data_IF_116515578604
#
_entry.id   IF_116515578604
#
_cell.length_a   1.000
_cell.length_b   1.000
_cell.length_c   1.000
_cell.angle_alpha   90.00
_cell.angle_beta   90.00
_cell.angle_gamma   90.00
#
_symmetry.space_group_name_H-M   'P 1'
#
loop_
_entity.id
_entity.type
_entity.pdbx_description
1 polymer ?
#
# COMPACT_ATOMS: atom_id res chain seq x y z
N UNK A 1 24.38 -25.62 4.33
CA UNK A 1 25.32 -25.94 5.89
C UNK A 1 25.19 -25.17 6.94
N UNK A 2 25.21 -23.59 6.04
CA UNK A 2 25.50 -21.96 7.22
C UNK A 2 23.70 -21.74 7.07
N UNK A 3 22.77 -22.25 7.15
CA UNK A 3 21.93 -22.07 6.96
C UNK A 3 21.08 -22.53 8.58
N UNK A 4 21.25 -23.87 8.77
CA UNK A 4 21.04 -25.01 9.83
C UNK A 4 21.87 -23.73 11.03
N UNK A 5 22.76 -23.65 11.08
CA UNK A 5 23.45 -22.80 12.11
C UNK A 5 22.92 -21.56 13.08
N UNK A 6 22.46 -20.54 12.10
CA UNK A 6 22.06 -19.47 12.20
C UNK A 6 20.39 -19.90 13.05
N UNK A 7 19.68 -20.78 12.29
CA UNK A 7 18.42 -20.75 13.33
C UNK A 7 18.88 -21.80 14.49
N UNK A 8 19.72 -22.39 14.83
CA UNK A 8 20.41 -23.09 15.88
C UNK A 8 20.88 -21.87 16.99
N UNK A 9 21.13 -20.80 16.28
CA UNK A 9 21.64 -20.12 16.95
C UNK A 9 20.89 -19.00 17.70
N UNK A 10 19.97 -18.61 17.08
CA UNK A 10 18.68 -17.83 17.02
C UNK A 10 17.83 -18.06 18.14
N UNK A 11 17.90 -19.88 18.05
CA UNK A 11 16.95 -20.37 18.93
C UNK A 11 17.70 -20.70 20.03
N UNK A 12 18.91 -20.94 20.66
CA UNK A 12 19.79 -20.91 21.27
C UNK A 12 19.78 -19.24 22.61
N UNK A 13 19.95 -18.51 21.75
CA UNK A 13 19.65 -17.05 21.86
C UNK A 13 18.26 -16.46 22.54
N UNK A 14 17.16 -17.18 22.20
CA UNK A 14 15.75 -16.86 22.50
C UNK A 14 15.61 -18.10 23.78
N UNK A 15 16.27 -19.23 23.77
CA UNK A 15 16.10 -19.80 24.76
C UNK A 15 16.86 -19.81 26.52
N UNK A 16 17.87 -18.77 26.17
CA UNK A 16 18.75 -18.06 26.78
C UNK A 16 17.87 -16.93 27.08
N UNK A 17 17.40 -15.88 26.15
CA UNK A 17 16.03 -14.83 26.89
C UNK A 17 15.37 -15.30 27.91
N UNK A 18 14.46 -16.34 27.65
CA UNK A 18 13.77 -16.77 28.26
C UNK A 18 13.85 -18.02 29.99
N UNK A 19 15.77 -17.79 29.73
CA UNK A 19 15.83 -18.46 30.91
C UNK A 19 16.25 -16.92 31.91
N UNK A 20 16.34 -15.90 30.78
CA UNK A 20 16.60 -14.24 31.57
C UNK A 20 14.81 -13.91 32.35
N UNK A 21 14.27 -14.16 31.95
CA UNK A 21 13.07 -13.72 32.53
C UNK A 21 12.76 -14.38 33.45
N UNK A 22 13.23 -15.67 34.28
CA UNK A 22 13.03 -16.43 35.00
C UNK A 22 14.53 -16.29 35.69
N UNK A 23 15.71 -16.06 35.49
CA UNK A 23 16.70 -15.63 36.69
C UNK A 23 17.33 -14.80 35.65
N UNK A 24 17.51 -13.38 36.02
CA UNK A 24 18.29 -12.48 35.43
C UNK A 24 19.87 -12.71 36.00
N UNK A 25 20.68 -12.72 35.00
CA UNK A 25 21.95 -12.94 34.55
C UNK A 25 22.70 -11.80 35.04
N UNK A 26 22.49 -10.65 34.91
CA UNK A 26 23.27 -9.07 35.08
C UNK A 26 22.95 -8.49 36.62
N UNK A 27 23.41 -7.21 36.78
CA UNK A 27 23.38 -6.25 37.85
C UNK A 27 22.24 -5.64 37.89
N UNK A 28 21.35 -6.40 38.99
CA UNK A 28 19.72 -6.40 39.02
C UNK A 28 19.54 -4.98 39.83
N UNK A 29 19.32 -4.40 38.73
CA UNK A 29 18.83 -2.34 39.54
C UNK A 29 17.28 -3.30 39.93
N UNK A 30 17.01 -2.86 42.04
CA UNK A 30 15.91 -3.56 42.26
C UNK A 30 14.68 -3.16 41.52
N UNK A 31 14.24 -3.75 40.63
CA UNK A 31 12.56 -3.83 40.17
C UNK A 31 11.81 -4.75 40.66
N UNK A 32 11.05 -4.71 40.88
CA UNK A 32 9.85 -6.00 41.16
C UNK A 32 9.49 -6.98 39.98
N UNK A 33 10.32 -6.65 38.75
CA UNK A 33 9.83 -7.33 37.57
C UNK A 33 10.91 -6.60 36.57
N UNK A 34 11.46 -7.56 35.70
CA UNK A 34 12.91 -7.36 35.17
C UNK A 34 12.22 -8.30 33.64
N UNK A 35 12.47 -7.52 32.45
CA UNK A 35 12.48 -8.24 30.98
C UNK A 35 13.13 -7.59 29.98
N UNK A 36 13.71 -8.93 29.53
CA UNK A 36 14.79 -7.90 28.99
C UNK A 36 15.08 -7.50 27.14
N UNK A 37 14.08 -6.17 27.59
CA UNK A 37 13.31 -5.64 25.85
C UNK A 37 15.22 -5.23 25.41
N UNK A 38 15.82 -5.45 25.90
CA UNK A 38 16.88 -4.92 24.26
C UNK A 38 17.76 -6.26 23.76
N UNK A 39 17.78 -6.90 24.66
CA UNK A 39 18.08 -8.52 24.01
C UNK A 39 16.68 -9.06 23.32
N UNK A 40 15.44 -8.72 23.85
CA UNK A 40 14.38 -9.02 22.72
C UNK A 40 14.32 -8.19 21.28
N UNK A 41 15.10 -6.59 21.63
CA UNK A 41 15.35 -5.95 20.13
C UNK A 41 16.70 -6.71 19.34
N UNK A 42 17.67 -7.17 20.24
CA UNK A 42 18.49 -7.46 19.01
C UNK A 42 18.02 -8.56 18.19
N UNK A 43 17.29 -9.80 19.28
CA UNK A 43 16.61 -11.14 18.57
C UNK A 43 15.72 -10.76 17.00
N UNK A 44 14.87 -9.52 17.29
CA UNK A 44 14.19 -9.42 16.78
C UNK A 44 14.92 -8.48 14.88
N UNK A 45 15.43 -7.84 15.13
CA UNK A 45 16.71 -7.27 14.80
C UNK A 45 17.21 -8.47 13.87
N UNK A 46 17.97 -9.39 14.32
CA UNK A 46 18.64 -10.65 13.85
C UNK A 46 17.88 -11.32 13.02
N UNK A 47 16.73 -11.23 13.05
CA UNK A 47 15.88 -12.21 12.66
C UNK A 47 14.65 -11.34 11.52
N UNK A 48 14.55 -10.07 11.35
CA UNK A 48 14.27 -9.37 10.18
C UNK A 48 15.14 -8.54 8.91
N UNK A 49 16.57 -9.23 9.41
CA UNK A 49 17.77 -9.13 8.60
C UNK A 49 18.13 -10.09 8.00
N UNK A 50 17.71 -10.85 8.22
CA UNK A 50 17.79 -12.90 7.86
C UNK A 50 17.22 -12.95 7.17
N UNK A 51 17.32 -13.04 5.78
CA UNK A 51 17.38 -13.51 3.83
C UNK A 51 17.20 -14.94 4.01
N UNK A 52 16.98 -15.80 4.83
CA UNK A 52 16.92 -17.42 4.89
C UNK A 52 16.96 -18.32 5.51
N UNK A 53 15.43 -17.61 6.42
CA UNK A 53 15.15 -18.66 7.72
C UNK A 53 13.79 -19.38 7.48
N UNK A 54 14.12 -20.61 7.91
CA UNK A 54 12.37 -21.17 7.71
C UNK A 54 11.54 -20.74 9.10
N UNK A 55 10.97 -19.98 8.35
CA UNK A 55 9.60 -19.57 9.38
C UNK A 55 8.80 -20.27 10.46
N UNK A 56 8.61 -21.20 9.29
CA UNK A 56 7.74 -22.18 9.83
C UNK A 56 8.33 -22.83 11.26
N UNK A 57 9.60 -23.28 11.63
CA UNK A 57 9.96 -23.37 12.50
C UNK A 57 10.08 -22.58 14.02
N UNK A 58 9.96 -21.04 13.71
CA UNK A 58 10.10 -20.13 14.71
C UNK A 58 8.75 -19.43 14.25
N UNK A 59 7.77 -19.87 13.83
CA UNK A 59 6.46 -19.14 13.98
C UNK A 59 5.81 -20.25 15.26
N UNK A 60 6.35 -21.64 14.82
CA UNK A 60 5.64 -22.48 15.70
C UNK A 60 6.19 -22.45 17.66
N UNK A 61 7.63 -22.06 17.79
CA UNK A 61 7.82 -21.64 18.86
C UNK A 61 7.92 -20.21 19.61
N UNK A 62 7.01 -19.44 18.37
CA UNK A 62 6.33 -18.20 18.97
C UNK A 62 5.37 -18.44 19.35
N UNK A 63 4.20 -19.40 18.50
CA UNK A 63 3.09 -19.50 19.14
C UNK A 63 3.06 -20.11 19.92
N UNK A 64 3.79 -21.11 20.25
CA UNK A 64 3.76 -21.31 21.64
C UNK A 64 4.06 -21.00 22.89
N UNK A 65 4.55 -19.49 22.44
CA UNK A 65 4.84 -18.51 23.64
C UNK A 65 3.97 -17.17 23.45
N UNK A 66 2.67 -16.99 22.90
CA UNK A 66 1.58 -16.23 22.72
C UNK A 66 0.53 -16.76 23.86
N UNK A 67 0.13 -16.83 24.50
CA UNK A 67 -0.27 -17.46 25.67
C UNK A 67 0.42 -16.53 26.93
N UNK A 68 2.08 -15.86 26.79
CA UNK A 68 2.23 -15.14 27.95
C UNK A 68 2.20 -13.47 27.56
N UNK A 69 1.20 -12.98 28.47
CA UNK A 69 0.96 -11.98 27.78
C UNK A 69 2.01 -10.55 28.09
N UNK A 70 2.61 -10.76 28.79
CA UNK A 70 4.14 -10.04 29.28
C UNK A 70 5.07 -9.92 28.09
N UNK A 71 5.43 -11.40 27.08
CA UNK A 71 5.95 -11.36 26.12
C UNK A 71 5.09 -10.66 24.95
N UNK A 72 3.98 -10.83 24.73
CA UNK A 72 3.07 -10.01 23.58
C UNK A 72 3.39 -8.05 23.67
N UNK A 73 3.12 -7.94 24.96
CA UNK A 73 3.32 -6.60 25.22
C UNK A 73 4.78 -5.99 24.85
N UNK A 74 5.87 -6.77 25.71
CA UNK A 74 7.05 -6.09 25.39
C UNK A 74 7.65 -6.26 24.31
N UNK A 75 6.78 -7.36 22.89
CA UNK A 75 7.03 -7.54 21.61
C UNK A 75 6.92 -6.49 21.19
N UNK A 76 5.61 -6.22 20.94
CA UNK A 76 4.72 -5.34 20.61
C UNK A 76 5.77 -3.98 20.51
N UNK A 77 6.17 -3.61 22.09
CA UNK A 77 6.94 -2.33 22.33
C UNK A 77 8.47 -2.64 21.49
N UNK A 78 8.80 -3.07 21.51
CA UNK A 78 10.24 -3.65 20.68
C UNK A 78 9.72 -3.34 18.57
N UNK A 79 8.59 -3.87 18.68
CA UNK A 79 8.18 -3.83 17.17
C UNK A 79 8.00 -2.75 16.58
N UNK A 80 7.51 -1.94 17.39
CA UNK A 80 7.34 -0.12 17.22
C UNK A 80 8.51 0.38 17.25
N UNK A 81 9.43 0.10 17.85
CA UNK A 81 10.85 0.84 18.43
C UNK A 81 11.91 0.63 16.78
N UNK A 82 11.49 -0.73 16.28
CA UNK A 82 12.55 -1.41 15.52
C UNK A 82 11.98 -1.23 14.18
N UNK A 83 10.40 -0.72 13.49
CA UNK A 83 10.05 -0.09 12.51
C UNK A 83 10.52 0.69 12.54
N UNK A 84 10.45 1.96 13.37
CA UNK A 84 11.10 3.50 12.92
C UNK A 84 13.15 3.41 12.35
N UNK A 85 13.47 2.81 12.78
CA UNK A 85 15.26 2.28 12.82
C UNK A 85 15.46 1.32 12.03
N UNK A 86 14.97 0.62 10.71
CA UNK A 86 14.57 0.32 9.57
C UNK A 86 14.88 0.55 8.33
N UNK A 87 15.94 0.36 7.17
CA UNK A 87 15.60 0.85 5.69
C UNK A 87 14.70 -0.77 5.62
N UNK A 88 13.91 0.05 4.89
CA UNK A 88 12.82 -0.83 3.99
C UNK A 88 13.04 -2.02 2.82
N UNK A 89 14.46 -1.76 2.49
CA UNK A 89 14.79 -2.52 1.56
C UNK A 89 15.48 -3.91 2.11
N UNK A 90 15.89 -4.06 3.02
CA UNK A 90 16.55 -5.25 3.83
C UNK A 90 15.05 -6.40 4.89
N UNK A 91 14.31 -5.66 4.94
CA UNK A 91 12.93 -5.88 5.83
C UNK A 91 11.92 -7.70 5.07
N UNK A 92 12.78 -8.58 5.98
CA UNK A 92 11.81 -9.34 5.34
C UNK A 92 10.26 -9.48 5.23
N UNK A 93 9.52 -9.12 4.84
CA UNK A 93 7.96 -8.40 4.98
C UNK A 93 7.01 -9.44 5.41
N UNK A 94 7.08 -10.61 4.70
CA UNK A 94 6.47 -11.82 5.32
C UNK A 94 6.52 -12.27 6.67
N UNK A 95 7.67 -12.28 7.22
CA UNK A 95 8.04 -12.48 9.13
C UNK A 95 7.22 -11.34 9.53
N UNK A 96 7.63 -10.22 9.05
CA UNK A 96 6.90 -8.79 9.57
C UNK A 96 5.48 -9.05 9.86
N UNK A 97 4.62 -9.04 8.88
CA UNK A 97 3.16 -9.06 8.62
C UNK A 97 2.79 -10.36 9.55
N UNK A 98 3.17 -11.51 9.61
CA UNK A 98 3.11 -12.55 10.15
C UNK A 98 3.31 -12.49 11.74
N UNK A 99 4.55 -11.76 12.24
CA UNK A 99 4.61 -11.51 13.36
C UNK A 99 3.55 -10.07 14.21
N UNK A 100 3.92 -9.31 13.46
CA UNK A 100 2.29 -8.53 13.71
C UNK A 100 1.57 -9.06 13.96
N UNK A 101 0.63 -10.07 13.17
CA UNK A 101 -0.61 -11.11 13.72
C UNK A 101 -0.67 -11.92 14.66
N UNK A 102 0.98 -12.74 15.46
CA UNK A 102 1.19 -13.67 16.38
C UNK A 102 1.08 -12.51 17.82
N UNK A 103 1.13 -11.03 17.71
CA UNK A 103 1.30 -10.77 18.98
C UNK A 103 -0.22 -10.36 18.98
N UNK A 104 -0.89 -10.86 19.96
CA UNK A 104 -2.12 -10.78 20.63
C UNK A 104 -1.97 -9.40 21.22
N UNK A 105 -2.77 -8.39 20.77
CA UNK A 105 -2.82 -7.33 21.31
C UNK A 105 -3.14 -7.01 22.82
N UNK A 106 -2.71 -7.13 24.09
CA UNK A 106 -3.25 -7.62 24.96
C UNK A 106 -4.49 -6.48 25.04
N UNK A 107 -5.75 -7.07 25.55
CA UNK A 107 -7.14 -6.56 25.65
C UNK A 107 -7.21 -5.18 26.60
N UNK A 108 -6.14 -4.54 27.14
CA UNK A 108 -6.24 -3.55 27.77
C UNK A 108 -5.78 -1.87 27.07
N UNK A 109 -7.37 -1.71 26.18
CA UNK A 109 -7.23 -0.25 25.64
C UNK A 109 -6.55 0.91 26.70
N UNK A 110 -5.17 0.71 26.33
CA UNK A 110 -4.28 1.82 26.92
C UNK A 110 -4.55 2.92 26.12
N UNK A 111 -4.46 4.38 26.17
CA UNK A 111 -4.28 5.06 25.89
C UNK A 111 -3.25 5.43 24.61
N UNK A 112 -2.34 5.65 25.52
CA UNK A 112 -1.01 5.45 24.11
C UNK A 112 -1.00 4.53 22.98
N UNK A 113 -2.05 3.85 22.38
CA UNK A 113 -2.27 2.89 21.48
C UNK A 113 -2.29 4.17 20.46
N UNK A 114 -3.31 5.57 20.80
CA UNK A 114 -3.36 6.89 19.80
C UNK A 114 -2.15 6.95 19.13
N UNK A 115 -0.97 6.51 19.77
CA UNK A 115 0.63 7.34 19.50
C UNK A 115 1.19 6.00 18.51
N UNK A 116 0.70 4.87 18.32
CA UNK A 116 1.70 3.96 17.10
C UNK A 116 0.60 4.36 15.84
N UNK A 117 -0.60 4.52 15.77
CA UNK A 117 -1.12 4.99 14.62
C UNK A 117 -1.43 6.39 14.23
N UNK A 118 -0.86 7.04 14.87
CA UNK A 118 -0.45 8.31 14.36
C UNK A 118 1.15 8.67 13.26
N UNK A 119 2.22 7.89 13.44
CA UNK A 119 3.37 8.40 12.80
C UNK A 119 3.71 7.58 11.52
N UNK A 120 2.66 6.59 11.73
CA UNK A 120 2.61 5.83 9.99
C UNK A 120 2.52 6.23 9.15
N UNK A 121 3.37 7.21 8.47
CA UNK A 121 3.01 7.57 7.33
C UNK A 121 4.59 7.36 6.57
N UNK A 122 4.49 6.41 5.14
CA UNK A 122 5.51 5.93 4.78
C UNK A 122 5.46 4.13 4.05
N UNK A 123 6.51 3.69 3.47
CA UNK A 123 6.39 2.30 3.13
C UNK A 123 5.77 1.26 4.58
N UNK A 124 6.50 1.90 5.52
CA UNK A 124 6.21 0.87 6.52
C UNK A 124 5.21 0.79 7.00
N UNK A 125 4.29 1.81 7.04
CA UNK A 125 2.68 1.66 7.61
C UNK A 125 1.69 1.11 6.60
N UNK A 126 2.58 0.64 4.95
CA UNK A 126 1.64 -0.28 4.23
C UNK A 126 1.47 -1.64 4.79
N UNK A 127 2.93 -1.79 5.25
CA UNK A 127 2.99 -2.97 5.66
C UNK A 127 2.19 -3.44 6.83
N UNK A 128 2.47 -2.38 7.90
CA UNK A 128 0.99 -2.52 9.39
C UNK A 128 -0.03 -2.53 8.21
N UNK A 129 -0.11 -2.12 8.14
CA UNK A 129 -2.32 -2.43 6.93
C UNK A 129 -2.70 -3.83 6.99
N UNK A 130 -1.74 -4.24 6.82
CA UNK A 130 -1.85 -6.10 6.65
C UNK A 130 -1.84 -6.22 8.08
N UNK A 131 -1.21 -6.08 8.86
CA UNK A 131 -1.87 -6.71 10.00
C UNK A 131 -3.03 -5.86 11.54
N UNK A 132 -3.28 -4.61 10.60
CA UNK A 132 -4.34 -3.88 11.22
C UNK A 132 -5.79 -4.64 10.62
N UNK A 133 -5.50 -5.00 9.25
CA UNK A 133 -6.81 -5.75 8.51
C UNK A 133 -7.03 -7.00 9.21
N UNK A 134 -5.74 -7.75 9.55
CA UNK A 134 -6.21 -9.07 10.59
C UNK A 134 -6.63 -8.70 11.65
N UNK A 135 -6.08 -8.11 12.66
CA UNK A 135 -6.81 -7.76 13.70
C UNK A 135 -8.07 -7.13 13.88
N UNK A 136 -8.34 -6.47 12.73
CA UNK A 136 -9.79 -5.72 12.56
C UNK A 136 -11.01 -6.92 12.37
N UNK A 137 -10.24 -8.49 11.14
CA UNK A 137 -10.80 -9.23 10.48
C UNK A 137 -11.15 -10.39 12.21
N UNK A 138 -10.33 -10.78 12.35
CA UNK A 138 -10.24 -11.81 13.01
C UNK A 138 -10.45 -11.57 14.76
N UNK A 139 -10.37 -10.56 14.99
CA UNK A 139 -9.90 -10.23 17.02
C UNK A 139 -11.20 -8.79 17.00
N UNK A 140 -12.12 -8.32 15.85
CA UNK A 140 -12.95 -7.35 15.99
C UNK A 140 -12.37 -5.70 16.91
N UNK A 141 -11.40 -6.00 16.61
CA UNK A 141 -10.60 -4.59 17.36
C UNK A 141 -11.06 -3.35 16.30
N UNK A 142 -11.55 -1.95 16.95
CA UNK A 142 -12.13 -0.86 16.25
C UNK A 142 -10.59 -0.19 16.09
N UNK A 143 -10.34 -0.02 14.85
CA UNK A 143 -9.16 1.05 14.59
C UNK A 143 -10.58 2.23 14.37
N UNK A 144 -9.83 3.59 15.03
CA UNK A 144 -10.31 4.65 14.80
C UNK A 144 -9.53 5.38 13.36
N UNK A 145 -10.89 6.09 12.64
CA UNK A 145 -10.97 6.16 11.40
C UNK A 145 -9.43 5.65 10.26
N UNK A 146 -9.85 3.94 10.13
CA UNK A 146 -9.05 3.64 9.13
C UNK A 146 -9.42 4.02 7.89
N UNK A 147 -10.41 4.37 7.14
CA UNK A 147 -10.95 5.16 5.78
C UNK A 147 -9.81 6.56 5.46
N UNK A 148 -9.76 7.48 6.56
CA UNK A 148 -8.97 8.11 6.62
C UNK A 148 -7.63 8.20 6.86
N UNK A 149 -6.61 7.10 7.09
CA UNK A 149 -5.26 6.87 7.07
C UNK A 149 -5.50 6.19 5.45
N UNK A 150 -6.86 5.35 5.53
CA UNK A 150 -6.01 4.39 4.19
C UNK A 150 -6.19 5.56 2.55
N UNK A 151 -6.86 6.75 2.71
CA UNK A 151 -6.77 7.71 1.74
C UNK A 151 -5.40 8.69 1.80
N UNK A 152 -4.85 8.51 3.02
CA UNK A 152 -3.53 9.43 3.07
C UNK A 152 -2.26 8.60 2.36
N UNK A 153 -2.83 6.95 2.22
CA UNK A 153 -1.76 6.54 1.67
C UNK A 153 -0.88 6.96 0.49
N UNK A 154 -2.97 6.84 -0.40
CA UNK A 154 -2.69 7.33 -1.24
C UNK A 154 -1.93 9.13 -1.83
N UNK A 155 -0.28 8.96 -1.62
CA UNK A 155 -0.19 10.07 -2.67
C UNK A 155 0.79 9.85 -3.70
N UNK A 156 1.68 11.15 -4.02
CA UNK A 156 2.29 11.01 -5.30
C UNK A 156 3.78 9.71 -4.80
N UNK A 157 3.78 9.26 -3.78
CA UNK A 157 5.15 8.94 -3.54
C UNK A 157 4.85 7.12 -3.37
N UNK A 158 3.37 6.93 -3.48
CA UNK A 158 3.03 5.63 -3.36
C UNK A 158 3.57 5.05 -4.59
N UNK A 159 3.56 5.36 -5.68
CA UNK A 159 4.19 4.44 -6.93
C UNK A 159 5.66 4.17 -6.56
N UNK A 160 6.57 5.15 -6.07
CA UNK A 160 7.82 4.25 -5.74
C UNK A 160 8.25 3.39 -4.83
N UNK A 161 6.44 3.02 -3.87
CA UNK A 161 6.99 1.88 -3.16
C UNK A 161 6.92 0.13 -3.57
N UNK A 162 7.84 -0.47 -3.52
CA UNK A 162 8.14 -1.72 -3.80
C UNK A 162 6.63 -2.33 -3.10
N UNK A 163 5.67 -2.24 -2.05
CA UNK A 163 4.62 -3.05 -2.03
C UNK A 163 3.40 -2.26 -2.22
N UNK A 164 3.39 -1.43 -3.37
CA UNK A 164 2.29 -0.62 -4.03
C UNK A 164 1.27 -2.00 -4.47
N UNK A 165 1.63 -2.66 -5.03
CA UNK A 165 0.34 -3.97 -5.34
C UNK A 165 -0.70 -4.39 -4.24
N UNK A 166 0.48 -4.94 -2.98
CA UNK A 166 -0.52 -5.28 -1.56
C UNK A 166 -1.29 -3.77 -0.90
N UNK A 167 -0.50 -2.97 -1.06
CA UNK A 167 -1.92 -1.55 -0.84
C UNK A 167 -3.05 -1.49 -1.86
N UNK A 168 -3.11 -2.01 -3.25
CA UNK A 168 -3.80 -1.56 -4.09
C UNK A 168 -5.02 -2.89 -3.69
N UNK A 169 -4.59 -4.01 -3.74
CA UNK A 169 -5.57 -5.30 -3.07
C UNK A 169 -5.79 -5.52 -1.72
N UNK A 170 -5.60 -4.33 -0.16
CA UNK A 170 -5.71 -3.97 0.72
C UNK A 170 -7.39 -3.13 0.29
N UNK A 171 -6.91 -2.29 -0.22
CA UNK A 171 -7.60 -1.21 -0.66
C UNK A 171 -8.96 -1.59 -0.94
N UNK A 172 -8.69 -2.84 -1.94
CA UNK A 172 -10.34 -3.15 -2.96
C UNK A 172 -10.93 -3.68 -1.61
N UNK A 173 -10.25 -4.52 -0.40
CA UNK A 173 -11.28 -5.09 0.45
C UNK A 173 -11.76 -4.33 1.32
N UNK A 174 -11.12 -3.50 1.82
CA UNK A 174 -11.61 -2.12 2.51
C UNK A 174 -12.55 -1.21 2.23
N UNK A 175 -12.77 -1.00 0.46
CA UNK A 175 -13.86 -0.47 0.21
C UNK A 175 -14.74 -1.50 -0.58
N UNK A 176 -14.62 -2.50 -0.09
CA UNK A 176 -15.63 -3.62 -0.43
C UNK A 176 -17.05 -3.63 0.64
N UNK A 177 -16.42 -2.87 1.79
CA UNK A 177 -17.59 -2.74 2.84
C UNK A 177 -18.90 -2.26 2.29
N UNK A 178 -19.87 -2.93 2.98
CA UNK A 178 -21.62 -2.17 2.90
C UNK A 178 -21.80 -1.07 3.32
N UNK A 179 -21.23 -0.42 4.19
CA UNK A 179 -21.81 0.74 5.21
C UNK A 179 -20.90 1.83 4.62
N UNK A 180 -20.21 1.82 3.69
CA UNK A 180 -19.39 3.40 3.40
C UNK A 180 -20.57 4.34 2.81
N UNK A 181 -20.07 5.56 3.31
CA UNK A 181 -20.86 6.70 2.74
C UNK A 181 -20.54 7.50 1.67
N UNK A 182 -21.00 7.71 0.47
CA UNK A 182 -20.66 7.60 -0.95
C UNK A 182 -19.82 8.85 -0.79
N UNK A 183 -19.84 9.83 0.12
CA UNK A 183 -18.81 10.88 -0.09
C UNK A 183 -17.18 10.60 0.17
N UNK A 184 -17.06 9.80 1.03
CA UNK A 184 -16.09 9.05 1.33
C UNK A 184 -15.46 8.26 0.10
N UNK A 185 -16.44 7.23 -0.81
CA UNK A 185 -15.78 6.68 -2.20
C UNK A 185 -16.13 7.70 -3.28
N UNK A 186 -16.48 8.04 -3.29
CA UNK A 186 -16.34 9.89 -4.25
C UNK A 186 -14.85 10.38 -3.61
N UNK A 187 -14.62 10.52 -2.84
CA UNK A 187 -13.05 11.28 -2.69
C UNK A 187 -12.00 10.00 -2.67
N UNK A 188 -12.29 8.92 -2.76
CA UNK A 188 -10.95 8.31 -3.10
C UNK A 188 -11.22 8.02 -4.32
N UNK A 189 -12.30 7.57 -5.26
CA UNK A 189 -12.38 7.87 -6.97
C UNK A 189 -11.81 8.92 -7.29
N UNK A 190 -11.75 10.71 -6.70
CA UNK A 190 -11.34 11.64 -7.04
C UNK A 190 -9.81 11.73 -6.82
N UNK A 191 -9.32 11.50 -5.76
CA UNK A 191 -7.82 11.31 -5.62
C UNK A 191 -7.30 10.54 -6.45
N UNK A 192 -7.43 9.25 -6.72
CA UNK A 192 -6.91 8.35 -7.86
C UNK A 192 -6.84 8.94 -8.77
N UNK A 193 -8.21 9.07 -9.60
CA UNK A 193 -8.12 9.56 -10.74
C UNK A 193 -7.17 11.04 -11.37
N UNK A 194 -7.00 11.72 -10.28
CA UNK A 194 -5.87 12.98 -10.00
C UNK A 194 -4.42 12.01 -10.15
N UNK A 195 -4.27 11.30 -8.83
CA UNK A 195 -3.02 10.54 -8.83
C UNK A 195 -2.81 9.90 -10.68
N UNK A 196 -3.80 9.43 -11.27
CA UNK A 196 -3.57 8.80 -12.39
C UNK A 196 -2.63 9.64 -13.48
N UNK A 197 -2.81 11.06 -13.54
CA UNK A 197 -2.18 11.88 -14.69
C UNK A 197 -0.64 11.75 -14.21
N UNK A 198 -0.15 11.14 -13.15
CA UNK A 198 1.40 11.07 -12.76
C UNK A 198 1.47 10.03 -13.03
N UNK A 199 1.06 9.08 -12.70
CA UNK A 199 1.14 7.53 -12.45
C UNK A 199 1.78 6.94 -13.71
N UNK A 200 2.62 6.02 -13.37
CA UNK A 200 3.12 5.04 -14.57
C UNK A 200 1.84 4.27 -15.07
N UNK A 201 2.05 3.36 -16.66
CA UNK A 201 0.99 2.85 -17.32
C UNK A 201 0.45 1.90 -16.51
N UNK A 202 1.31 0.69 -15.81
CA UNK A 202 0.89 0.25 -15.39
C UNK A 202 -0.18 -0.22 -14.09
N UNK A 203 -0.07 1.30 -13.22
CA UNK A 203 -0.56 1.39 -12.06
C UNK A 203 -1.69 2.51 -12.55
N UNK A 204 -1.94 3.27 -13.83
CA UNK A 204 -2.87 3.80 -14.41
C UNK A 204 -3.91 2.67 -14.58
N UNK A 205 -3.65 1.43 -15.55
CA UNK A 205 -4.70 0.45 -15.86
C UNK A 205 -5.16 0.18 -14.22
N UNK A 206 -4.36 -0.82 -13.46
CA UNK A 206 -5.31 -1.21 -11.91
C UNK A 206 -6.19 0.26 -11.28
N UNK A 207 -5.90 1.43 -11.26
CA UNK A 207 -6.68 2.51 -10.89
C UNK A 207 -7.73 2.90 -11.72
N UNK A 208 -7.77 2.85 -13.01
CA UNK A 208 -9.09 3.09 -13.63
C UNK A 208 -9.64 1.63 -13.92
N UNK A 209 -9.15 0.50 -13.50
CA UNK A 209 -10.31 -0.69 -13.23
C UNK A 209 -10.48 -1.00 -11.69
N UNK A 210 -10.07 -0.23 -10.75
CA UNK A 210 -10.45 0.24 -9.51
C UNK A 210 -11.68 1.20 -9.26
N UNK A 211 -11.00 2.49 -10.14
CA UNK A 211 -12.10 3.39 -10.32
C UNK A 211 -13.84 2.63 -11.11
N UNK A 212 -13.67 1.98 -11.72
CA UNK A 212 -14.78 1.35 -12.81
C UNK A 212 -15.58 0.45 -11.80
N UNK A 213 -14.64 -0.61 -10.54
CA UNK A 213 -15.28 -1.08 -9.88
C UNK A 213 -16.12 -0.47 -8.38
N UNK A 214 -15.29 0.80 -8.22
CA UNK A 214 -16.18 1.30 -7.32
C UNK A 214 -17.43 2.01 -7.64
N UNK A 215 -17.65 2.65 -9.25
CA UNK A 215 -18.69 3.37 -9.97
C UNK A 215 -19.68 1.93 -10.38
N UNK A 216 -19.66 0.78 -10.15
CA UNK A 216 -19.93 -0.37 -10.54
C UNK A 216 -20.88 -0.64 -9.47
N UNK A 217 -20.34 -0.44 -8.05
CA UNK A 217 -20.69 -1.14 -6.45
C UNK A 217 -21.82 0.06 -6.36
N UNK A 218 -20.97 1.74 -6.39
CA UNK A 218 -21.69 2.37 -6.11
C UNK A 218 -22.65 3.41 -7.24
N UNK A 219 -23.47 3.01 -8.03
CA UNK A 219 -24.14 4.17 -8.70
C UNK A 219 -24.73 5.61 -8.98
N UNK A 220 -24.94 6.05 -7.22
CA UNK A 220 -24.93 7.25 -7.70
C UNK A 220 -23.67 8.18 -7.51
N UNK A 221 -22.78 7.49 -8.08
CA UNK A 221 -21.40 8.12 -8.34
C UNK A 221 -21.16 8.11 -9.79
N UNK A 222 -22.05 7.53 -10.72
CA UNK A 222 -22.40 7.61 -11.82
C UNK A 222 -21.95 9.41 -12.31
N UNK A 223 -22.96 10.39 -11.26
CA UNK A 223 -22.84 11.33 -11.36
C UNK A 223 -21.33 12.33 -11.77
N UNK A 224 -20.54 11.85 -10.94
CA UNK A 224 -19.03 11.95 -11.62
C UNK A 224 -18.66 12.11 -12.75
N UNK A 225 -19.28 10.90 -13.31
CA UNK A 225 -18.59 10.97 -15.17
C UNK A 225 -19.25 11.95 -16.00
N UNK A 226 -20.74 12.57 -15.72
CA UNK A 226 -21.18 13.07 -16.21
C UNK A 226 -22.26 13.97 -15.28
N UNK A 227 -21.49 15.39 -15.42
CA UNK A 227 -21.47 16.25 -14.39
C UNK A 227 -21.56 17.62 -15.06
N UNK A 228 -23.08 17.94 -16.02
CA UNK A 228 -22.80 19.23 -16.91
C UNK A 228 -22.92 20.08 -15.78
N UNK A 229 -23.36 20.40 -14.44
CA UNK A 229 -23.40 21.55 -13.78
C UNK A 229 -22.32 22.14 -13.08
N UNK A 230 -20.58 21.36 -13.38
CA UNK A 230 -19.31 21.79 -12.97
C UNK A 230 -18.87 23.05 -13.84
N UNK A 231 -19.70 24.15 -14.06
CA UNK A 231 -19.65 25.05 -15.02
C UNK A 231 -18.35 26.12 -14.01
N UNK A 232 -17.11 26.27 -14.03
CA UNK A 232 -16.33 27.18 -13.53
C UNK A 232 -15.02 26.03 -12.65
N UNK A 233 -14.78 26.75 -11.63
CA UNK A 233 -13.44 25.98 -10.97
C UNK A 233 -13.51 24.68 -10.11
N UNK A 234 -13.33 23.42 -10.13
CA UNK A 234 -13.11 22.65 -9.33
C UNK A 234 -13.30 22.29 -7.81
N UNK A 235 -14.13 22.10 -7.19
CA UNK A 235 -14.75 22.29 -5.55
C UNK A 235 -13.56 21.28 -4.82
N UNK A 236 -12.78 20.38 -5.50
CA UNK A 236 -12.11 19.25 -5.02
C UNK A 236 -11.14 19.96 -4.36
N UNK A 237 -10.96 19.54 -3.01
CA UNK A 237 -9.75 19.71 -2.64
C UNK A 237 -8.80 18.69 -2.33
N UNK A 238 -7.03 18.59 -2.63
CA UNK A 238 -6.89 17.60 -2.95
C UNK A 238 -5.59 17.05 -1.80
N UNK A 239 -4.93 18.45 -1.01
CA UNK A 239 -4.72 18.16 0.55
C UNK A 239 -5.46 17.99 1.36
N UNK A 240 -6.38 17.26 1.33
CA UNK A 240 -7.19 17.47 2.62
C UNK A 240 -6.84 16.04 2.79
N UNK A 241 -6.84 16.00 4.01
CA UNK A 241 -6.63 14.42 4.97
C UNK A 241 -7.45 13.71 5.38
N UNK A 242 -9.28 14.40 5.42
CA UNK A 242 -10.27 13.75 5.74
C UNK A 242 -11.12 13.69 4.31
N UNK A 243 -10.85 12.49 4.41
CA UNK A 243 -12.03 12.13 2.71
C UNK A 243 -13.63 12.98 2.41
N UNK A 244 -14.09 13.28 3.96
CA UNK A 244 -15.33 13.36 3.96
C UNK A 244 -15.24 14.58 3.43
N UNK A 245 -14.13 15.67 3.54
CA UNK A 245 -14.17 17.07 3.66
C UNK A 245 -13.54 17.52 2.36
N UNK A 246 -13.21 16.37 1.60
CA UNK A 246 -12.67 17.06 -0.16
C UNK A 246 -13.95 17.67 -1.20
N UNK A 247 -15.17 17.61 -0.91
CA UNK A 247 -15.90 18.05 -1.73
C UNK A 247 -16.12 17.53 -3.28
N UNK A 248 -15.68 16.05 -3.08
CA UNK A 248 -15.22 15.24 -4.15
C UNK A 248 -16.36 15.07 -4.77
N UNK A 249 -17.66 14.58 -4.43
CA UNK A 249 -19.09 14.61 -4.92
C UNK A 249 -19.82 15.76 -5.74
N UNK A 250 -19.17 16.76 -5.25
CA UNK A 250 -20.02 18.09 -6.66
C UNK A 250 -18.86 18.11 -7.50
N UNK A 251 -17.64 17.29 -7.64
CA UNK A 251 -16.64 17.80 -8.76
C UNK A 251 -16.84 16.52 -9.95
N UNK A 252 -16.08 16.69 -10.77
CA UNK A 252 -16.33 15.84 -11.95
C UNK A 252 -14.99 15.21 -12.48
N UNK A 253 -14.93 14.10 -13.23
CA UNK A 253 -13.62 13.21 -13.61
C UNK A 253 -12.86 13.57 -14.94
N UNK A 254 -12.74 14.78 -14.82
CA UNK A 254 -11.53 15.33 -16.06
C UNK A 254 -10.35 14.52 -16.12
N UNK A 255 -10.01 14.35 -15.22
CA UNK A 255 -8.70 13.51 -15.13
C UNK A 255 -8.68 12.03 -16.24
N UNK A 256 -9.72 11.46 -15.99
CA UNK A 256 -10.20 10.51 -16.82
C UNK A 256 -10.29 10.63 -18.00
N UNK A 257 -10.83 11.93 -18.56
CA UNK A 257 -11.09 12.17 -19.93
C UNK A 257 -10.08 12.44 -20.20
N UNK A 258 -8.92 13.43 -19.94
CA UNK A 258 -7.17 13.44 -20.15
C UNK A 258 -6.32 12.10 -20.81
N UNK A 259 -7.02 11.34 -19.93
CA UNK A 259 -6.18 9.55 -20.07
C UNK A 259 -6.84 9.37 -21.02
N UNK A 260 -8.18 9.92 -21.70
CA UNK A 260 -8.70 9.10 -23.26
C UNK A 260 -7.87 9.10 -24.44
N UNK A 261 -6.87 10.03 -24.58
CA UNK A 261 -5.95 10.44 -25.02
C UNK A 261 -4.37 9.76 -25.24
N UNK A 262 -4.56 8.95 -23.98
CA UNK A 262 -3.47 8.37 -23.65
C UNK A 262 -2.73 7.48 -24.71
N UNK A 263 -1.26 8.11 -24.72
CA UNK A 263 0.03 7.61 -25.94
C UNK A 263 -0.18 5.67 -25.69
N UNK A 264 -0.35 4.72 -24.83
CA UNK A 264 -0.63 3.37 -24.82
C UNK A 264 -1.84 3.34 -25.00
N UNK A 265 -2.40 2.48 -26.28
CA UNK A 265 -3.62 2.40 -26.77
C UNK A 265 -4.55 1.05 -25.36
N UNK A 266 -3.55 0.55 -25.11
CA UNK A 266 -4.32 -0.26 -24.21
C UNK A 266 -4.77 0.23 -22.89
N UNK A 267 -4.22 1.49 -22.38
CA UNK A 267 -5.06 2.50 -21.12
C UNK A 267 -6.17 3.12 -21.74
N UNK A 268 -5.69 3.70 -23.34
CA UNK A 268 -6.70 4.74 -23.62
C UNK A 268 -7.70 3.93 -24.27
N UNK A 269 -8.04 2.50 -24.61
CA UNK A 269 -9.40 1.73 -24.29
C UNK A 269 -9.79 1.19 -22.97
N UNK A 270 -9.18 1.05 -22.04
CA UNK A 270 -9.88 0.97 -20.40
C UNK A 270 -10.38 2.03 -20.04
N UNK A 271 -10.04 2.83 -20.32
CA UNK A 271 -10.90 4.26 -20.07
C UNK A 271 -11.80 4.98 -20.85
N UNK A 272 -11.82 4.56 -22.11
CA UNK A 272 -12.78 5.14 -23.03
C UNK A 272 -13.88 3.74 -22.58
N UNK A 273 -13.75 2.29 -21.99
CA UNK A 273 -15.13 1.53 -21.63
C UNK A 273 -15.23 1.95 -20.08
N UNK A 274 -15.00 3.05 -19.41
CA UNK A 274 -15.46 3.63 -18.21
C UNK A 274 -16.67 4.42 -19.05
N UNK A 275 -16.51 5.44 -19.53
CA UNK A 275 -17.36 6.28 -20.13
C UNK A 275 -18.47 5.69 -21.51
N UNK A 276 -18.23 4.47 -21.61
CA UNK A 276 -19.35 3.74 -21.97
C UNK A 276 -19.99 3.14 -20.95
N UNK A 277 -21.17 2.20 -21.72
CA UNK A 277 -22.06 1.67 -20.44
C UNK A 277 -21.46 0.37 -19.40
N UNK A 278 -21.15 0.92 -18.58
CA UNK A 278 -20.50 0.01 -17.64
C UNK A 278 -21.20 -1.62 -17.37
N UNK A 279 -20.55 -2.70 -17.12
CA UNK A 279 -20.79 -3.98 -17.18
C UNK A 279 -21.44 -4.03 -15.74
N UNK A 280 -22.25 -4.85 -15.16
CA UNK A 280 -22.75 -5.47 -14.38
C UNK A 280 -22.23 -6.21 -13.62
N UNK A 281 -20.97 -6.99 -13.72
CA UNK A 281 -19.69 -7.45 -13.61
C UNK A 281 -18.63 -6.66 -13.37
N UNK A 282 -18.36 -6.65 -11.94
CA UNK A 282 -16.12 -6.07 -11.54
C UNK A 282 -15.50 -7.10 -12.50
N UNK A 283 -14.40 -6.04 -12.62
CA UNK A 283 -13.55 -6.44 -13.36
C UNK A 283 -12.19 -7.16 -12.38
N UNK A 284 -11.59 -8.32 -12.46
CA UNK A 284 -10.32 -8.73 -11.68
C UNK A 284 -9.72 -8.03 -11.37
N UNK A 285 -9.49 -7.02 -10.27
CA UNK A 285 -8.27 -6.89 -10.13
C UNK A 285 -6.34 -7.35 -10.05
N UNK A 286 -6.75 -8.93 -9.49
CA UNK A 286 -5.72 -9.40 -9.14
C UNK A 286 -4.72 -9.70 -9.92
N UNK A 287 -5.30 -10.14 -11.21
CA UNK A 287 -4.42 -10.58 -12.27
C UNK A 287 -4.04 -9.08 -12.67
N UNK A 288 -4.51 -7.66 -12.62
CA UNK A 288 -3.22 -6.24 -13.02
C UNK A 288 -2.80 -5.97 -12.06
N UNK A 289 -3.21 -6.65 -10.89
CA UNK A 289 -1.78 -6.48 -9.86
C UNK A 289 -0.54 -7.14 -10.17
N UNK A 290 -0.48 -8.50 -10.74
CA UNK A 290 0.60 -8.94 -11.27
C UNK A 290 1.44 -8.18 -12.24
N UNK A 291 0.81 -7.16 -12.79
CA UNK A 291 1.47 -6.71 -14.20
C UNK A 291 2.50 -6.31 -14.33
N UNK A 292 3.94 -6.11 -14.33
CA UNK A 292 5.17 -5.16 -14.66
C UNK A 292 5.45 -4.82 -15.85
N UNK A 293 6.13 -3.67 -15.97
CA UNK A 293 6.58 -3.24 -16.77
C UNK A 293 6.83 -3.65 -18.28
N UNK A 294 8.19 -5.43 -17.47
CA UNK A 294 8.75 -5.85 -18.44
C UNK A 294 7.64 -6.75 -19.08
N UNK A 295 6.93 -7.28 -18.16
CA UNK A 295 5.75 -8.33 -19.20
C UNK A 295 4.91 -7.24 -19.84
N UNK A 296 4.08 -6.27 -19.77
CA UNK A 296 3.74 -5.37 -20.78
C UNK A 296 4.66 -5.13 -22.20
N UNK A 297 5.94 -4.83 -21.64
CA UNK A 297 6.83 -4.93 -23.18
C UNK A 297 6.76 -6.12 -23.87
N UNK A 298 7.15 -7.08 -23.39
CA UNK A 298 7.18 -8.68 -23.84
C UNK A 298 5.85 -8.75 -24.17
N UNK A 299 4.72 -8.55 -23.27
CA UNK A 299 3.20 -8.45 -24.44
C UNK A 299 3.34 -7.92 -26.25
N UNK A 300 3.63 -6.76 -25.69
CA UNK A 300 3.97 -6.13 -27.25
C UNK A 300 4.69 -6.68 -27.91
N UNK A 301 5.74 -6.99 -27.82
CA UNK A 301 7.39 -8.06 -28.70
C UNK A 301 6.35 -9.18 -28.88
N UNK A 302 5.11 -9.63 -28.33
CA UNK A 302 4.41 -11.12 -29.32
C UNK A 302 2.94 -10.67 -30.37
N UNK A 303 2.98 -9.17 -30.29
CA UNK A 303 1.46 -9.02 -30.93
C UNK A 303 2.42 -8.84 -32.49
N UNK A 304 1.53 -9.29 -33.16
CA UNK A 304 1.67 -9.55 -34.55
C UNK A 304 1.45 -7.92 -35.59
N UNK A 305 2.49 -7.52 -35.46
CA UNK A 305 1.56 -6.32 -36.47
C UNK A 305 1.70 -6.73 -37.51
N UNK A 306 0.24 -6.30 -38.27
CA UNK A 306 -0.49 -6.77 -39.34
C UNK A 306 -0.43 -5.36 -40.11
N UNK A 307 0.71 -4.39 -40.35
CA UNK A 307 0.87 -3.55 -41.05
C UNK A 307 1.88 -2.41 -40.48
N UNK A 308 2.88 -2.33 -41.15
CA UNK A 308 3.90 -1.32 -40.91
C UNK A 308 3.54 0.32 -41.10
N UNK A 309 2.80 1.00 -40.24
CA UNK A 309 2.21 2.32 -41.20
C UNK A 309 4.15 2.57 -41.15
N UNK A 310 4.28 3.58 -42.47
CA UNK A 310 5.51 4.39 -43.00
C UNK A 310 4.56 5.59 -43.51
N UNK A 311 4.20 6.65 -42.30
CA UNK A 311 4.34 8.13 -42.37
C UNK A 311 5.56 8.55 -42.78
N UNK A 312 5.57 8.74 -44.38
CA UNK A 312 6.99 8.78 -44.56
C UNK A 312 6.94 10.90 -44.61
N UNK A 313 7.47 11.59 -43.85
CA UNK A 313 7.56 12.79 -43.78
C UNK A 313 8.74 13.13 -44.02
N UNK A 314 9.18 13.53 -44.92
CA UNK A 314 10.74 14.15 -45.68
C UNK A 314 10.78 14.99 -44.72
N UNK A 315 12.00 14.68 -44.04
CA UNK A 315 12.79 16.21 -43.18
C UNK A 315 13.45 17.28 -43.72
N UNK A 316 13.05 18.35 -43.53
CA UNK A 316 13.06 19.32 -44.33
C UNK A 316 14.86 19.84 -43.73
N UNK A 317 15.12 19.56 -42.54
CA UNK A 317 16.41 19.67 -41.93
C UNK A 317 16.89 18.53 -41.36
N UNK A 318 17.98 18.43 -41.35
CA UNK A 318 18.89 16.90 -39.80
C UNK A 318 18.42 17.84 -38.37
N UNK A 319 17.75 18.76 -38.96
CA UNK A 319 17.55 19.32 -36.67
C UNK A 319 15.91 19.37 -36.54
N UNK A 320 15.64 18.58 -35.17
CA UNK A 320 14.52 18.52 -34.94
C UNK A 320 13.90 19.49 -35.45
N UNK A 321 12.24 20.07 -35.85
CA UNK A 321 11.68 20.68 -36.30
C UNK A 321 11.63 21.65 -35.13
N UNK A 322 11.94 22.86 -35.27
CA UNK A 322 11.48 23.47 -33.90
C UNK A 322 9.99 24.27 -33.94
N UNK A 323 9.20 23.31 -34.56
CA UNK A 323 7.54 23.95 -34.51
C UNK A 323 6.62 23.49 -33.57
N UNK A 324 7.47 22.71 -33.04
CA UNK A 324 6.47 22.44 -31.54
C UNK A 324 7.07 23.25 -30.82
N UNK A 325 6.48 24.01 -29.87
CA UNK A 325 6.37 24.72 -28.39
C UNK A 325 7.43 23.63 -27.48
N UNK A 326 8.29 22.56 -28.16
CA UNK A 326 8.76 21.88 -27.34
C UNK A 326 9.96 22.75 -26.39
N UNK A 327 10.82 23.72 -27.65
CA UNK A 327 11.85 24.27 -26.98
C UNK A 327 11.59 25.27 -26.26
N UNK A 328 10.16 26.22 -25.97
CA UNK A 328 9.86 27.43 -25.24
C UNK A 328 9.63 26.43 -23.37
N UNK A 329 9.62 24.69 -23.70
CA UNK A 329 9.73 23.84 -21.97
C UNK A 329 10.90 23.49 -22.38
N UNK A 330 11.85 23.36 -22.86
CA UNK A 330 12.86 23.28 -22.40
C UNK A 330 14.15 24.13 -22.06
N UNK A 331 14.05 25.33 -21.08
CA UNK A 331 14.95 25.83 -20.74
C UNK A 331 15.86 24.70 -19.55
N UNK A 332 16.81 24.85 -19.96
CA UNK A 332 17.94 24.06 -18.57
C UNK A 332 18.81 25.68 -18.11
N UNK A 333 17.48 26.15 -17.32
CA UNK A 333 17.89 26.92 -16.10
C UNK A 333 19.03 26.31 -14.35
#
# INVERSE_FOLDING_TARGET
MATATAVADLKKQFNTFLRENKCPTGEIVKKKYYFPVNRLKTIYMSMLSATDVQWSQLQVMLTDHVENLDFCYYSWECFASIALQLDVKTMNVYIFTNLLGLTKIPNEKKEDDKLLFHSLTGPISILGLQGIFILVKDYNLECPNIYGKLYNFFTTDMFNYRYKTRLFYLADIFLRSTHLPELLVAAFIKRMARLSLIAPPTDIKIMVAFIGNLLIRHPPLKVLIQNDSVVGSDPYIFDEKDPLKSNALNSSLWELVSLKQHILPKVSKSVNFIFKKLPQVEWDVSELLNDSYENMIDEEFKTEFQKVSLTYEKPTSYAVPLSNHFDDLWTLD
#
